data_IF_846350452919
#
_entry.id   IF_846350452919
#
_cell.length_a   1.000
_cell.length_b   1.000
_cell.length_c   1.000
_cell.angle_alpha   90.00
_cell.angle_beta   90.00
_cell.angle_gamma   90.00
#
_symmetry.space_group_name_H-M   'P 1'
#
loop_
_entity.id
_entity.type
_entity.pdbx_description
1 polymer ?
#
# COMPACT_ATOMS: atom_id res chain seq x y z
N UNK A 1 8.02 -35.47 9.58
CA UNK A 1 7.25 -33.91 9.60
C UNK A 1 6.20 -33.99 8.97
N UNK A 2 5.45 -33.26 9.54
CA UNK A 2 3.98 -32.76 8.53
C UNK A 2 3.94 -31.99 7.45
N UNK A 3 2.70 -32.90 6.61
CA UNK A 3 2.79 -31.50 5.36
C UNK A 3 2.32 -30.25 5.22
N UNK A 4 3.18 -29.39 5.00
CA UNK A 4 2.32 -28.08 4.70
C UNK A 4 2.15 -28.15 3.71
N UNK A 5 0.29 -27.46 3.76
CA UNK A 5 -0.41 -27.28 2.73
C UNK A 5 -0.18 -26.07 2.27
N UNK A 6 0.20 -25.57 0.69
CA UNK A 6 -0.14 -24.10 0.26
C UNK A 6 -1.54 -23.80 -0.80
N UNK A 7 -2.07 -22.77 -0.08
CA UNK A 7 -3.16 -22.30 -0.54
C UNK A 7 -2.39 -21.34 -1.87
N UNK A 8 -2.53 -21.91 -3.26
CA UNK A 8 -1.98 -21.18 -4.12
C UNK A 8 -2.81 -20.29 -5.18
N UNK A 9 -2.43 -18.99 -4.97
CA UNK A 9 -2.73 -18.16 -6.11
C UNK A 9 -2.28 -17.29 -7.05
N UNK A 10 -1.69 -16.37 -8.04
CA UNK A 10 -0.79 -15.69 -8.54
C UNK A 10 0.44 -15.77 -8.21
N UNK A 11 1.00 -15.73 -9.03
CA UNK A 11 2.79 -15.50 -9.35
C UNK A 11 3.46 -16.43 -8.62
N UNK A 12 5.19 -16.11 -8.33
CA UNK A 12 5.84 -17.15 -7.93
C UNK A 12 6.08 -17.71 -6.42
N UNK A 13 5.47 -16.91 -5.58
CA UNK A 13 5.51 -16.85 -4.40
C UNK A 13 4.94 -18.65 -4.01
N UNK A 14 4.05 -18.82 -4.27
CA UNK A 14 3.82 -20.31 -3.93
C UNK A 14 4.94 -21.81 -4.59
N UNK A 15 5.50 -21.32 -5.87
CA UNK A 15 6.32 -22.10 -6.08
C UNK A 15 7.71 -21.93 -5.06
N UNK A 16 8.39 -20.58 -4.73
CA UNK A 16 9.02 -21.29 -3.83
C UNK A 16 9.09 -21.54 -2.54
N UNK A 17 7.52 -21.48 -2.04
CA UNK A 17 7.71 -22.08 -0.92
C UNK A 17 7.71 -23.09 -1.02
N UNK A 18 7.22 -23.65 -2.14
CA UNK A 18 7.16 -25.34 -1.76
C UNK A 18 8.54 -25.48 -1.93
N UNK A 19 9.32 -24.71 -2.72
CA UNK A 19 10.69 -25.16 -3.48
C UNK A 19 11.63 -24.84 -1.90
N UNK A 20 11.53 -24.33 -1.36
CA UNK A 20 12.21 -23.72 0.05
C UNK A 20 12.04 -25.30 1.23
N UNK A 21 10.71 -25.48 1.12
CA UNK A 21 10.17 -26.63 2.17
C UNK A 21 10.69 -28.23 2.09
N UNK A 22 10.42 -27.97 0.18
CA UNK A 22 10.98 -29.35 -0.14
C UNK A 22 12.96 -29.42 0.30
N UNK A 23 13.87 -28.71 -0.07
CA UNK A 23 14.81 -28.47 -0.01
C UNK A 23 15.50 -28.54 1.71
N UNK A 24 14.35 -28.40 2.35
CA UNK A 24 15.12 -28.57 3.87
C UNK A 24 14.24 -29.78 4.43
N UNK A 25 13.81 -31.03 3.33
CA UNK A 25 13.62 -32.38 3.49
C UNK A 25 11.85 -32.21 4.05
N UNK A 26 11.23 -31.16 4.06
CA UNK A 26 9.56 -30.90 4.74
C UNK A 26 9.21 -31.21 3.67
N UNK A 27 7.61 -31.65 3.40
CA UNK A 27 7.16 -32.21 2.48
C UNK A 27 5.63 -30.89 2.23
N UNK A 28 5.27 -30.79 1.42
CA UNK A 28 4.14 -29.71 1.01
C UNK A 28 2.76 -30.73 0.06
N UNK A 29 2.07 -29.87 0.26
CA UNK A 29 0.49 -30.29 -0.69
C UNK A 29 -0.04 -29.32 -1.03
N UNK A 30 0.01 -28.90 -2.48
CA UNK A 30 -0.07 -27.36 -3.37
C UNK A 30 -2.13 -27.74 -3.34
N UNK A 31 -2.98 -27.01 -2.73
CA UNK A 31 -4.02 -26.86 -3.76
C UNK A 31 -4.04 -25.09 -4.40
N UNK A 32 -4.49 -25.56 -5.72
CA UNK A 32 -4.04 -24.82 -6.50
C UNK A 32 -5.41 -23.93 -7.25
N UNK A 33 -5.10 -22.48 -7.38
CA UNK A 33 -6.55 -22.14 -7.73
C UNK A 33 -6.24 -21.92 -9.26
N UNK A 34 -7.36 -22.17 -10.25
CA UNK A 34 -7.72 -22.23 -11.49
C UNK A 34 -7.55 -21.48 -11.95
N UNK A 35 -7.06 -21.00 -13.22
CA UNK A 35 -6.90 -19.69 -13.91
C UNK A 35 -6.26 -18.69 -12.92
N UNK A 36 -5.28 -18.99 -12.11
CA UNK A 36 -4.73 -18.04 -10.76
C UNK A 36 -3.04 -18.22 -11.01
N UNK A 37 -3.16 -19.93 -10.24
CA UNK A 37 -1.67 -20.44 -10.17
C UNK A 37 -1.08 -20.88 -11.39
N UNK A 38 0.47 -20.40 -11.25
CA UNK A 38 0.59 -21.06 -12.26
C UNK A 38 1.29 -22.41 -12.16
N UNK A 39 1.33 -22.86 -13.77
CA UNK A 39 1.49 -24.56 -14.14
C UNK A 39 2.57 -25.18 -13.73
N UNK A 40 3.59 -24.22 -13.02
CA UNK A 40 5.11 -24.76 -12.53
C UNK A 40 5.03 -25.74 -10.93
N UNK A 41 3.81 -25.13 -10.60
CA UNK A 41 3.50 -25.94 -9.24
C UNK A 41 3.20 -27.86 -9.73
N UNK A 42 3.04 -28.16 -10.85
CA UNK A 42 2.90 -29.35 -11.25
C UNK A 42 3.51 -30.47 -10.69
N UNK A 43 5.23 -30.20 -10.61
CA UNK A 43 6.25 -30.70 -9.84
C UNK A 43 5.81 -31.03 -8.56
N UNK A 44 4.71 -30.75 -7.97
CA UNK A 44 4.51 -30.78 -6.39
C UNK A 44 3.57 -31.88 -6.08
N UNK A 45 3.26 -32.11 -5.41
CA UNK A 45 1.98 -32.80 -4.94
C UNK A 45 0.80 -31.84 -5.09
N UNK A 46 -0.62 -32.02 -5.75
CA UNK A 46 -1.06 -30.78 -6.04
C UNK A 46 -2.51 -31.23 -5.87
N UNK A 47 -3.82 -30.43 -5.82
CA UNK A 47 -4.79 -30.68 -6.31
C UNK A 47 -5.57 -29.16 -7.17
N UNK A 48 -5.41 -29.37 -8.10
CA UNK A 48 -6.24 -27.84 -8.38
C UNK A 48 -8.00 -27.82 -8.52
N UNK A 49 -8.56 -26.64 -7.76
CA UNK A 49 -9.62 -26.38 -7.14
C UNK A 49 -9.80 -24.66 -8.23
N UNK A 50 -11.20 -24.48 -8.52
CA UNK A 50 -11.99 -23.70 -8.59
C UNK A 50 -11.93 -22.89 -7.09
N UNK A 51 -12.12 -21.62 -7.27
CA UNK A 51 -12.92 -20.84 -6.00
C UNK A 51 -13.76 -20.76 -5.75
N UNK A 52 -14.97 -21.75 -6.05
CA UNK A 52 -16.03 -21.51 -5.29
C UNK A 52 -16.17 -23.12 -4.52
N UNK A 53 -14.90 -23.99 -5.16
CA UNK A 53 -15.30 -25.48 -4.25
C UNK A 53 -13.97 -25.27 -3.14
N UNK A 54 -14.89 -24.50 -2.18
CA UNK A 54 -13.79 -24.55 -0.38
C UNK A 54 -14.43 -25.96 -0.12
N UNK A 55 -14.98 -26.72 -0.16
CA UNK A 55 -15.21 -28.29 0.13
C UNK A 55 -14.11 -28.66 -0.06
N UNK A 56 -13.72 -28.89 -1.41
CA UNK A 56 -12.69 -30.03 -2.14
C UNK A 56 -11.58 -29.11 -1.57
N UNK A 57 -11.34 -27.72 -1.47
CA UNK A 57 -9.68 -27.46 -0.93
C UNK A 57 -9.78 -27.83 0.63
N UNK A 58 -10.58 -27.59 1.37
CA UNK A 58 -10.28 -28.19 3.21
C UNK A 58 -10.28 -29.98 3.04
N UNK A 59 -10.96 -30.52 2.01
CA UNK A 59 -10.77 -31.97 1.97
C UNK A 59 -9.39 -32.63 1.56
N UNK A 60 -8.39 -31.95 0.01
CA UNK A 60 -7.54 -32.08 -0.08
C UNK A 60 -6.39 -31.89 0.88
N UNK A 61 -6.25 -30.67 1.65
CA UNK A 61 -5.45 -30.50 2.72
C UNK A 61 -5.72 -31.38 2.97
N UNK A 62 -6.63 -31.86 3.88
CA UNK A 62 -7.24 -33.20 5.47
C UNK A 62 -6.56 -34.61 4.71
N UNK A 63 -6.89 -34.65 3.37
CA UNK A 63 -6.34 -35.98 2.70
C UNK A 63 -5.13 -35.83 2.53
N UNK A 64 -4.15 -34.73 2.44
CA UNK A 64 -2.51 -34.81 2.52
C UNK A 64 -2.38 -35.06 3.88
N UNK A 65 -2.97 -35.02 4.71
CA UNK A 65 -2.71 -35.03 6.64
C UNK A 65 -1.58 -32.96 6.84
N UNK A 66 -2.24 -32.08 5.95
CA UNK A 66 -1.60 -30.87 6.46
C UNK A 66 -2.70 -30.47 7.76
N UNK A 67 -1.78 -29.98 8.33
CA UNK A 67 -2.06 -29.62 9.87
C UNK A 67 -1.90 -27.89 9.56
N UNK A 68 -0.68 -27.53 8.75
CA UNK A 68 -0.42 -26.29 8.49
C UNK A 68 -0.25 -25.75 7.07
N UNK A 69 -0.97 -24.77 7.10
CA UNK A 69 -1.01 -24.07 6.01
C UNK A 69 -0.72 -22.79 5.55
N UNK A 70 -0.14 -22.39 4.38
CA UNK A 70 0.40 -21.13 3.80
C UNK A 70 -0.74 -20.76 2.96
N UNK A 71 -1.10 -19.75 2.83
CA UNK A 71 -2.06 -19.02 1.62
C UNK A 71 -0.87 -17.81 1.16
N UNK A 72 -0.33 -17.94 -0.07
CA UNK A 72 0.98 -17.23 -1.04
C UNK A 72 0.30 -17.08 -2.27
N UNK A 73 0.60 -15.88 -2.72
CA UNK A 73 0.21 -15.34 -4.18
C UNK A 73 -0.72 -14.84 -4.05
N UNK A 74 -0.94 -13.94 -5.26
CA UNK A 74 -1.96 -12.73 -5.62
C UNK A 74 -3.16 -13.13 -5.90
N UNK A 75 -3.95 -12.86 -5.16
CA UNK A 75 -5.32 -12.96 -5.56
C UNK A 75 -6.38 -11.57 -6.15
N UNK A 76 -6.48 -11.93 -7.49
CA UNK A 76 -7.21 -11.22 -8.04
C UNK A 76 -8.88 -11.43 -7.60
N UNK A 77 -9.32 -10.31 -7.53
CA UNK A 77 -11.54 -9.92 -7.22
C UNK A 77 -11.66 -11.54 -7.89
N UNK A 78 -12.47 -12.34 -7.54
CA UNK A 78 -12.92 -13.75 -8.55
C UNK A 78 -13.88 -12.95 -9.04
N UNK A 79 -13.97 -13.04 -10.55
CA UNK A 79 -15.10 -13.31 -11.20
C UNK A 79 -16.24 -13.63 -10.87
N UNK A 80 -17.54 -13.35 -10.12
CA UNK A 80 -18.15 -14.35 -9.88
C UNK A 80 -19.12 -15.30 -10.37
N UNK A 81 -19.05 -14.92 -11.77
CA UNK A 81 -19.95 -15.53 -12.75
C UNK A 81 -18.84 -17.02 -12.99
N UNK A 82 -17.93 -16.98 -12.87
CA UNK A 82 -17.00 -18.26 -12.71
C UNK A 82 -16.51 -19.07 -11.81
N UNK A 83 -17.39 -18.52 -10.69
CA UNK A 83 -17.57 -19.87 -9.44
C UNK A 83 -18.19 -20.71 -9.54
N UNK A 84 -17.89 -21.89 -9.06
CA UNK A 84 -18.49 -22.90 -9.32
C UNK A 84 -18.67 -23.31 -7.80
N UNK A 85 -19.45 -23.07 -7.20
CA UNK A 85 -19.46 -23.50 -5.78
C UNK A 85 -19.83 -24.95 -5.41
N UNK A 86 -19.57 -25.49 -4.62
CA UNK A 86 -19.58 -26.83 -3.62
C UNK A 86 -20.81 -27.01 -2.55
N UNK A 87 -21.10 -27.95 -2.16
CA UNK A 87 -21.84 -28.30 -0.85
C UNK A 87 -21.01 -27.12 0.57
N UNK A 88 -19.53 -27.95 0.17
CA UNK A 88 -19.05 -27.22 1.44
C UNK A 88 -19.32 -25.07 1.32
N UNK A 89 -18.92 -24.91 -0.28
CA UNK A 89 -19.60 -23.80 -0.29
C UNK A 89 -20.64 -23.25 0.17
N UNK A 90 -21.91 -23.71 0.13
CA UNK A 90 -23.04 -22.86 0.36
C UNK A 90 -23.25 -23.54 1.93
N UNK A 91 -22.48 -24.33 2.64
CA UNK A 91 -22.61 -24.63 3.97
C UNK A 91 -21.74 -23.82 4.89
N UNK A 92 -20.80 -23.07 4.10
CA UNK A 92 -20.22 -21.94 4.58
C UNK A 92 -20.44 -20.29 4.24
N UNK A 93 -21.42 -20.24 3.42
CA UNK A 93 -22.45 -19.34 3.00
C UNK A 93 -22.90 -17.97 3.44
N UNK A 94 -23.36 -18.31 4.91
CA UNK A 94 -23.77 -17.99 6.19
C UNK A 94 -22.57 -16.46 6.50
N UNK A 95 -21.47 -17.74 6.51
CA UNK A 95 -19.82 -17.01 7.12
C UNK A 95 -19.39 -15.88 5.84
N UNK A 96 -19.37 -16.38 4.99
CA UNK A 96 -19.08 -15.70 3.18
C UNK A 96 -19.68 -14.47 3.01
N UNK A 97 -20.95 -14.66 3.07
CA UNK A 97 -21.79 -13.22 3.17
C UNK A 97 -21.37 -12.11 4.13
N UNK A 98 -20.56 -12.25 4.79
CA UNK A 98 -20.51 -11.50 6.04
C UNK A 98 -19.08 -10.91 5.56
N UNK A 99 -18.27 -11.42 4.69
CA UNK A 99 -17.11 -11.21 3.60
C UNK A 99 -17.51 -9.65 2.60
N UNK A 100 -18.77 -9.86 2.60
CA UNK A 100 -18.83 -8.40 1.55
C UNK A 100 -18.93 -7.31 2.25
N UNK A 101 -18.93 -6.92 3.44
CA UNK A 101 -19.40 -5.95 4.02
C UNK A 101 -17.96 -5.74 5.08
N UNK A 102 -17.65 -4.96 4.79
CA UNK A 102 -15.48 -4.62 5.12
C UNK A 102 -14.58 -4.27 4.02
N UNK A 103 -13.48 -3.91 4.44
CA UNK A 103 -12.44 -3.45 3.77
C UNK A 103 -11.54 -4.59 3.80
N UNK A 104 -10.11 -4.07 2.47
CA UNK A 104 -9.75 -5.65 1.84
C UNK A 104 -8.88 -6.29 3.14
N UNK A 105 -7.90 -5.37 3.90
CA UNK A 105 -7.35 -6.03 5.41
C UNK A 105 -8.44 -7.10 6.19
N UNK A 106 -9.65 -6.17 6.22
CA UNK A 106 -10.60 -7.05 6.72
C UNK A 106 -11.26 -8.48 6.13
N UNK A 107 -10.88 -8.45 4.78
CA UNK A 107 -11.27 -10.02 3.99
C UNK A 107 -10.14 -10.75 4.43
N UNK A 108 -8.69 -10.38 4.29
CA UNK A 108 -7.68 -11.35 4.76
C UNK A 108 -7.78 -11.87 5.84
N UNK A 109 -7.82 -11.08 6.70
CA UNK A 109 -8.06 -11.55 8.30
C UNK A 109 -9.17 -12.66 8.38
N UNK A 110 -10.32 -12.31 7.28
CA UNK A 110 -11.22 -13.21 7.67
C UNK A 110 -11.26 -14.59 6.88
N UNK A 111 -10.45 -14.61 5.55
CA UNK A 111 -10.08 -15.79 4.91
C UNK A 111 -8.93 -16.93 6.18
N UNK A 112 -8.34 -16.34 6.88
CA UNK A 112 -7.52 -17.32 7.96
C UNK A 112 -8.31 -17.04 9.12
N UNK A 113 -9.33 -16.77 9.63
CA UNK A 113 -10.00 -17.11 10.71
C UNK A 113 -10.84 -17.93 10.05
N UNK A 114 -11.68 -18.14 8.89
CA UNK A 114 -11.80 -19.53 8.06
C UNK A 114 -11.44 -20.68 8.10
N UNK A 115 -10.26 -20.45 7.92
CA UNK A 115 -9.52 -22.01 7.91
C UNK A 115 -9.09 -22.16 9.44
N UNK A 116 -8.72 -21.37 10.06
CA UNK A 116 -8.25 -21.77 11.70
C UNK A 116 -9.91 -22.56 12.38
N UNK A 117 -10.82 -21.85 11.74
CA UNK A 117 -12.31 -22.62 12.26
C UNK A 117 -12.48 -24.03 11.54
N UNK A 118 -11.76 -24.34 11.02
CA UNK A 118 -12.09 -25.31 10.24
C UNK A 118 -10.63 -26.32 10.60
N UNK A 119 -9.79 -26.12 11.54
CA UNK A 119 -8.70 -26.78 12.28
C UNK A 119 -6.96 -26.70 11.37
N UNK A 120 -7.05 -26.03 10.88
CA UNK A 120 -5.96 -25.60 10.16
C UNK A 120 -5.03 -24.11 11.24
N UNK A 121 -3.66 -24.50 11.40
CA UNK A 121 -3.15 -23.48 11.58
C UNK A 121 -2.22 -23.08 10.52
N UNK A 122 -2.85 -21.23 10.17
CA UNK A 122 -2.35 -20.49 9.05
C UNK A 122 -1.10 -20.04 9.87
N UNK A 123 -0.33 -20.33 9.04
CA UNK A 123 1.27 -20.11 8.92
C UNK A 123 1.71 -18.93 7.98
N UNK A 124 2.53 -17.75 8.42
CA UNK A 124 3.29 -16.82 7.07
C UNK A 124 4.23 -17.38 6.67
N UNK A 125 4.52 -17.13 5.18
CA UNK A 125 5.50 -17.49 4.24
C UNK A 125 6.65 -17.15 5.18
N UNK A 126 7.00 -16.49 5.56
CA UNK A 126 8.38 -16.56 6.64
C UNK A 126 8.62 -17.26 7.21
N UNK A 127 7.29 -18.05 8.29
CA UNK A 127 7.64 -18.82 8.83
C UNK A 127 7.75 -20.54 8.61
N UNK A 128 7.34 -20.84 7.13
CA UNK A 128 7.36 -21.86 6.28
C UNK A 128 8.76 -21.87 5.51
N UNK A 129 9.08 -20.22 5.21
CA UNK A 129 10.28 -20.36 4.23
C UNK A 129 11.16 -19.48 4.73
N UNK A 130 11.67 -19.50 5.70
CA UNK A 130 12.49 -18.51 5.84
C UNK A 130 13.92 -17.86 5.55
N UNK A 131 14.43 -18.24 4.54
CA UNK A 131 15.44 -18.37 3.46
C UNK A 131 14.65 -17.38 2.28
N UNK A 132 13.86 -17.30 2.29
CA UNK A 132 12.61 -15.80 1.30
C UNK A 132 12.61 -14.41 2.34
N UNK A 133 13.03 -14.78 3.34
CA UNK A 133 13.24 -13.16 4.23
C UNK A 133 14.59 -12.74 4.17
N UNK A 134 14.36 -10.83 3.77
CA UNK A 134 14.86 -10.16 3.73
C UNK A 134 15.96 -9.81 5.09
N UNK A 135 17.34 -10.50 5.07
CA UNK A 135 18.07 -10.40 6.52
C UNK A 135 18.63 -9.34 7.05
N UNK A 136 19.47 -8.97 7.69
CA UNK A 136 19.91 -7.85 8.16
C UNK A 136 21.08 -7.16 7.49
N UNK A 137 21.42 -5.78 7.76
CA UNK A 137 22.71 -5.67 6.33
C UNK A 137 22.76 -5.39 4.92
N UNK A 138 24.02 -5.54 4.46
CA UNK A 138 24.05 -5.63 3.14
C UNK A 138 24.03 -6.70 2.05
N UNK A 139 22.84 -7.42 1.34
CA UNK A 139 22.65 -8.20 0.54
C UNK A 139 23.47 -8.51 -0.46
N UNK A 140 23.73 -7.70 -1.46
CA UNK A 140 24.10 -8.04 -3.08
C UNK A 140 25.74 -7.33 -2.57
N UNK A 141 26.44 -6.96 -3.58
CA UNK A 141 28.00 -6.60 -3.42
C UNK A 141 28.01 -5.22 -3.39
N UNK A 142 26.88 -4.14 -3.71
CA UNK A 142 26.57 -2.72 -3.15
C UNK A 142 26.02 -1.94 -2.65
N UNK A 143 26.77 -1.17 -1.66
CA UNK A 143 25.85 -0.56 -0.38
C UNK A 143 25.14 1.00 -0.82
N UNK A 144 24.57 1.13 -0.08
CA UNK A 144 24.18 2.58 0.26
C UNK A 144 25.42 3.21 0.93
N UNK A 145 25.16 4.21 0.37
CA UNK A 145 26.49 5.86 1.06
C UNK A 145 25.44 5.82 2.43
N UNK A 146 26.24 6.74 3.12
CA UNK A 146 25.67 7.27 4.18
C UNK A 146 24.54 8.38 4.04
N UNK A 147 24.11 9.05 2.87
CA UNK A 147 22.81 9.89 2.68
C UNK A 147 22.17 8.20 2.17
N UNK A 148 22.32 7.58 1.66
CA UNK A 148 21.09 7.11 1.17
C UNK A 148 20.43 5.87 2.56
N UNK A 149 21.71 5.18 3.54
CA UNK A 149 21.02 4.86 4.75
C UNK A 149 20.51 6.37 5.77
N UNK A 150 20.85 7.41 5.73
CA UNK A 150 20.15 8.39 6.05
C UNK A 150 18.63 8.65 5.52
N UNK A 151 18.27 8.47 3.97
CA UNK A 151 16.75 8.79 3.68
C UNK A 151 16.31 7.05 3.78
N UNK A 152 16.65 6.16 4.00
CA UNK A 152 16.37 4.96 4.07
C UNK A 152 15.56 5.10 5.80
N UNK A 153 16.26 5.95 6.71
CA UNK A 153 15.71 5.61 7.75
C UNK A 153 14.64 6.35 8.16
N UNK A 154 15.03 8.00 7.36
CA UNK A 154 13.69 8.63 7.25
C UNK A 154 12.45 7.96 6.30
N UNK A 155 12.76 6.91 5.45
CA UNK A 155 11.63 6.09 5.22
C UNK A 155 10.83 5.83 5.89
N UNK A 156 11.53 4.65 6.57
CA UNK A 156 11.10 4.31 7.58
C UNK A 156 10.63 4.82 8.97
N UNK A 157 10.49 5.86 8.51
CA UNK A 157 10.10 7.11 10.24
C UNK A 157 8.48 7.15 9.42
N UNK A 158 8.31 7.77 7.93
CA UNK A 158 7.68 8.36 7.78
C UNK A 158 6.40 7.33 7.34
N UNK A 159 6.98 5.87 6.90
CA UNK A 159 6.17 4.67 6.98
C UNK A 159 5.54 4.43 8.06
N UNK A 160 6.19 4.67 9.36
CA UNK A 160 5.59 4.42 10.86
C UNK A 160 4.72 5.77 11.36
N UNK A 161 4.84 6.81 10.70
CA UNK A 161 3.90 8.04 10.76
C UNK A 161 2.62 7.69 10.54
N UNK A 162 2.53 6.63 9.22
CA UNK A 162 1.54 6.70 8.44
C UNK A 162 0.58 5.54 8.72
N UNK A 163 1.51 4.65 9.43
CA UNK A 163 1.06 3.12 9.73
C UNK A 163 -0.40 2.59 10.19
N UNK A 164 -0.61 3.73 11.75
CA UNK A 164 -1.91 3.71 11.86
C UNK A 164 -2.80 4.23 11.18
N UNK A 165 -2.70 5.22 9.86
CA UNK A 165 -3.77 5.71 9.65
C UNK A 165 -3.93 4.52 7.86
N UNK A 166 -2.91 3.58 7.85
CA UNK A 166 -2.97 2.21 6.54
C UNK A 166 -2.77 3.21 4.84
N UNK A 167 -1.73 3.63 5.68
CA UNK A 167 -0.93 4.29 4.30
C UNK A 167 0.25 3.53 3.95
N UNK A 168 -0.05 3.07 2.42
CA UNK A 168 1.15 2.49 2.16
C UNK A 168 2.12 1.40 2.63
N UNK A 169 3.13 0.55 1.65
CA UNK A 169 3.90 0.00 1.87
C UNK A 169 5.19 0.55 1.99
N UNK A 170 5.66 0.94 0.61
CA UNK A 170 7.01 1.75 0.51
C UNK A 170 6.85 3.18 0.28
N UNK A 171 8.18 3.76 0.64
CA UNK A 171 8.01 5.31 0.35
C UNK A 171 9.25 5.65 -0.35
N UNK A 172 9.25 6.44 -1.39
CA UNK A 172 10.56 6.86 -2.05
C UNK A 172 11.19 7.80 -1.00
N UNK A 173 12.29 8.27 -1.01
CA UNK A 173 13.01 9.55 -0.57
C UNK A 173 14.22 9.50 -0.80
N UNK A 174 15.10 10.82 -1.16
CA UNK A 174 15.97 11.26 -1.48
C UNK A 174 16.49 12.42 -1.28
N UNK A 175 17.45 12.47 -0.78
CA UNK A 175 18.76 13.94 -0.23
C UNK A 175 17.25 14.44 0.99
N UNK A 176 17.05 13.49 2.06
CA UNK A 176 15.81 14.20 2.95
C UNK A 176 14.72 13.99 2.39
N UNK A 177 14.69 14.47 1.52
CA UNK A 177 12.86 14.54 0.48
C UNK A 177 11.94 13.18 0.27
N UNK A 178 10.87 13.57 0.44
CA UNK A 178 9.67 12.77 0.62
C UNK A 178 9.58 12.83 -0.91
N UNK A 179 9.56 11.66 -2.04
CA UNK A 179 9.38 12.17 -3.64
C UNK A 179 8.09 11.39 -3.74
N UNK A 180 7.90 10.06 -3.09
CA UNK A 180 6.89 9.38 -3.32
C UNK A 180 6.45 8.68 -1.99
N UNK A 181 4.73 8.57 -2.02
CA UNK A 181 4.39 7.46 -1.18
C UNK A 181 3.46 6.36 -1.56
N UNK A 182 3.20 5.58 -1.16
CA UNK A 182 2.50 4.04 -2.35
C UNK A 182 0.99 4.10 -2.04
N UNK A 183 0.74 4.72 -3.13
CA UNK A 183 -0.92 4.37 -2.70
C UNK A 183 -1.15 3.77 -2.92
N UNK A 184 -2.63 3.54 -3.79
CA UNK A 184 -3.86 2.48 -3.97
C UNK A 184 -3.03 1.69 -5.94
N UNK A 185 -2.41 2.76 -6.29
CA UNK A 185 -1.40 2.03 -7.33
C UNK A 185 -0.28 1.21 -7.23
N UNK A 186 0.23 0.72 -6.01
CA UNK A 186 0.90 0.00 -5.83
C UNK A 186 2.36 0.44 -6.09
N UNK A 187 3.75 -0.47 -5.40
CA UNK A 187 4.83 0.28 -5.85
C UNK A 187 5.33 0.18 -7.42
N UNK A 188 4.92 -0.38 -8.25
CA UNK A 188 5.90 -0.36 -9.78
C UNK A 188 5.15 0.97 -10.17
N UNK A 189 3.46 1.41 -9.82
CA UNK A 189 2.96 2.86 -10.66
C UNK A 189 3.72 3.92 -9.89
N UNK A 190 4.01 3.54 -8.28
CA UNK A 190 4.75 4.68 -7.92
C UNK A 190 6.34 4.48 -8.25
N UNK A 191 6.84 3.95 -8.61
CA UNK A 191 7.94 4.37 -8.97
C UNK A 191 8.41 4.55 -10.70
N UNK A 192 7.42 4.06 -11.06
CA UNK A 192 7.12 5.18 -12.93
C UNK A 192 6.76 6.90 -12.48
N UNK A 193 5.91 6.71 -11.61
CA UNK A 193 5.63 8.30 -11.12
C UNK A 193 6.97 9.21 -10.41
N UNK A 194 7.85 8.50 -9.64
CA UNK A 194 9.34 9.13 -9.68
C UNK A 194 10.20 9.20 -10.88
N UNK A 195 10.02 8.20 -11.98
CA UNK A 195 10.58 8.55 -12.74
C UNK A 195 10.25 9.62 -13.47
N UNK A 196 9.18 10.12 -13.38
CA UNK A 196 8.11 11.20 -14.56
C UNK A 196 8.67 12.31 -13.31
N UNK A 197 9.25 13.03 -12.44
CA UNK A 197 9.52 13.69 -11.25
C UNK A 197 10.40 14.59 -12.42
N UNK A 198 10.33 15.90 -12.36
CA UNK A 198 11.51 17.16 -12.66
C UNK A 198 12.95 16.59 -12.33
N UNK A 199 14.05 17.23 -13.45
CA UNK A 199 15.19 16.70 -12.66
C UNK A 199 15.31 15.09 -12.37
N UNK A 200 14.55 14.25 -12.19
CA UNK A 200 15.25 12.52 -12.53
C UNK A 200 15.64 12.54 -13.43
N UNK A 201 15.58 12.31 -14.79
CA UNK A 201 15.58 11.90 -15.99
C UNK A 201 16.89 12.51 -16.32
N UNK A 202 17.45 13.44 -15.82
CA UNK A 202 19.00 14.37 -15.89
C UNK A 202 19.88 13.61 -14.72
N UNK A 203 19.71 12.80 -14.13
CA UNK A 203 20.40 12.80 -13.16
C UNK A 203 21.47 12.01 -13.12
N UNK A 204 23.02 12.66 -13.89
CA UNK A 204 24.28 11.63 -13.58
C UNK A 204 24.97 10.62 -12.25
N UNK A 205 23.86 10.95 -11.04
CA UNK A 205 24.36 10.39 -10.00
C UNK A 205 23.38 9.30 -9.79
N UNK A 206 23.03 8.43 -8.85
CA UNK A 206 21.93 7.70 -8.74
C UNK A 206 21.77 8.10 -6.95
N UNK A 207 20.61 8.52 -6.90
CA UNK A 207 20.11 9.39 -5.29
C UNK A 207 18.95 8.44 -4.96
N UNK A 208 18.78 8.21 -3.77
CA UNK A 208 17.49 8.09 -2.88
C UNK A 208 17.23 6.85 -2.78
N UNK A 209 16.14 6.24 -2.10
CA UNK A 209 16.16 4.85 -1.14
C UNK A 209 14.69 4.41 -1.45
N UNK A 210 14.43 3.61 -1.76
CA UNK A 210 12.90 2.72 -1.64
C UNK A 210 12.87 2.39 -0.37
N UNK A 211 12.34 2.89 0.92
CA UNK A 211 12.52 1.54 1.88
C UNK A 211 11.17 1.28 1.74
N UNK A 212 10.76 -0.11 2.21
CA UNK A 212 9.73 -1.10 2.44
C UNK A 212 9.72 -1.26 3.15
N UNK A 213 8.68 -1.94 4.18
CA UNK A 213 7.80 -3.19 4.65
C UNK A 213 6.48 -3.28 5.03
N UNK A 214 6.38 -4.05 6.35
CA UNK A 214 4.94 -4.19 6.74
C UNK A 214 4.20 -2.92 7.36
N UNK A 215 3.21 -2.55 7.34
CA UNK A 215 2.25 -1.21 8.50
C UNK A 215 2.26 -2.82 9.80
N UNK A 216 2.02 -1.53 10.81
CA UNK A 216 1.60 -1.56 12.11
C UNK A 216 0.46 -2.51 12.08
N UNK A 217 0.19 -3.23 12.07
CA UNK A 217 -1.16 -4.45 12.18
C UNK A 217 -1.18 -5.44 11.55
N UNK A 218 -0.68 -5.20 10.17
CA UNK A 218 -0.96 -5.92 8.99
C UNK A 218 -0.75 -7.73 9.16
N UNK A 219 -1.54 -8.03 8.69
CA UNK A 219 -1.62 -9.87 8.66
C UNK A 219 -0.51 -10.51 7.72
N UNK A 220 0.57 -10.47 8.63
CA UNK A 220 1.57 -10.70 7.41
C UNK A 220 1.81 -12.52 7.54
N UNK A 221 0.48 -13.11 7.95
CA UNK A 221 0.56 -14.42 7.40
C UNK A 221 0.10 -14.79 5.88
N UNK A 222 -0.71 -13.79 5.35
CA UNK A 222 -0.99 -13.88 4.16
C UNK A 222 -0.86 -12.39 3.00
N UNK A 223 -0.10 -11.58 3.81
CA UNK A 223 0.01 -10.17 3.00
C UNK A 223 1.54 -9.37 4.19
N UNK A 224 2.62 -10.73 3.55
CA UNK A 224 3.97 -9.74 3.43
C UNK A 224 4.19 -9.00 2.44
N UNK A 225 4.98 -7.89 2.72
CA UNK A 225 5.23 -6.93 1.43
C UNK A 225 6.65 -8.08 0.80
N UNK A 226 6.95 -8.05 -0.49
CA UNK A 226 7.96 -8.64 -1.02
C UNK A 226 8.45 -7.61 -1.75
N UNK A 227 9.67 -7.55 -2.34
CA UNK A 227 10.66 -7.18 -3.28
C UNK A 227 10.77 -8.33 -4.54
N UNK A 228 11.61 -8.09 -5.61
CA UNK A 228 12.17 -9.16 -6.88
C UNK A 228 12.53 -8.59 -7.86
N UNK A 229 13.25 -9.49 -8.55
CA UNK A 229 14.01 -8.78 -9.95
C UNK A 229 13.37 -7.41 -10.89
N UNK A 230 12.00 -7.32 -10.79
CA UNK A 230 11.16 -6.20 -11.26
C UNK A 230 11.18 -5.07 -10.08
N UNK A 231 11.35 -5.48 -9.10
CA UNK A 231 11.48 -4.21 -8.23
C UNK A 231 12.58 -3.72 -8.80
N UNK A 232 13.86 -3.87 -8.54
CA UNK A 232 15.74 -3.73 -8.67
C UNK A 232 15.16 -3.25 -9.89
N UNK A 233 15.10 -3.99 -11.29
CA UNK A 233 15.44 -3.65 -12.30
C UNK A 233 14.27 -1.77 -12.66
N UNK A 234 13.28 -1.24 -11.67
CA UNK A 234 12.56 -0.34 -11.59
C UNK A 234 13.05 0.66 -10.95
N UNK A 235 13.56 0.38 -9.78
CA UNK A 235 14.38 1.00 -9.13
C UNK A 235 15.73 1.48 -9.60
N UNK A 236 16.38 0.98 -10.33
CA UNK A 236 17.24 0.49 -10.99
C UNK A 236 17.12 1.95 -12.07
N UNK A 237 16.04 1.95 -12.94
CA UNK A 237 15.57 2.77 -14.47
C UNK A 237 15.19 3.82 -13.66
N UNK A 238 14.46 4.28 -12.47
CA UNK A 238 14.89 5.60 -11.81
C UNK A 238 15.74 6.24 -10.85
N UNK A 239 16.99 5.55 -11.41
CA UNK A 239 18.43 5.89 -10.85
C UNK A 239 18.39 6.05 -9.22
N UNK A 240 17.50 5.44 -8.74
CA UNK A 240 17.85 5.07 -7.51
C UNK A 240 19.17 4.58 -6.61
N UNK A 241 19.63 5.09 -5.66
CA UNK A 241 20.58 4.17 -5.15
C UNK A 241 20.72 2.83 -4.85
N UNK A 242 19.40 2.73 -4.00
CA UNK A 242 19.12 1.22 -3.94
C UNK A 242 17.43 1.24 -3.12
N UNK A 243 17.44 -0.17 -2.58
CA UNK A 243 16.19 -0.59 -2.02
C UNK A 243 16.82 -0.66 -0.40
N UNK A 244 15.76 -0.01 0.73
CA UNK A 244 15.87 -0.24 2.00
C UNK A 244 14.97 -1.16 2.20
N UNK A 245 15.16 -2.08 3.11
CA UNK A 245 13.78 -3.37 3.69
C UNK A 245 14.02 -3.34 5.17
N UNK A 246 12.70 -3.44 5.45
CA UNK A 246 12.70 -4.21 6.75
C UNK A 246 13.18 -5.27 7.22
N UNK A 247 13.92 -5.59 7.81
CA UNK A 247 14.89 -6.56 8.23
C UNK A 247 13.92 -7.77 8.69
N UNK A 248 13.98 -9.30 8.49
CA UNK A 248 13.12 -10.61 8.71
C UNK A 248 11.63 -9.94 8.53
N UNK A 249 10.95 -9.28 7.96
CA UNK A 249 9.90 -8.53 7.17
C UNK A 249 9.50 -8.57 6.18
N UNK A 250 10.06 -8.68 4.95
CA UNK A 250 10.15 -8.06 3.59
C UNK A 250 10.82 -9.61 3.26
N UNK A 251 9.74 -10.45 2.27
CA UNK A 251 10.34 -11.44 1.03
C UNK A 251 11.34 -10.92 -0.09
N UNK A 252 12.17 -11.94 -0.08
CA UNK A 252 13.10 -11.43 -1.57
C UNK A 252 12.65 -12.78 -2.29
N UNK A 253 11.98 -12.52 -3.19
CA UNK A 253 11.36 -13.06 -4.83
C UNK A 253 12.81 -13.15 -5.68
N UNK A 254 12.83 -14.37 -5.61
CA UNK A 254 13.73 -14.70 -7.00
C UNK A 254 15.54 -14.29 -6.35
N UNK A 255 15.49 -15.10 -5.52
CA UNK A 255 16.64 -13.96 -4.97
C UNK A 255 18.26 -13.72 -5.67
N UNK A 256 18.69 -14.97 -5.97
CA UNK A 256 19.76 -15.14 -6.91
C UNK A 256 19.66 -13.94 -7.86
N UNK A 257 18.58 -13.70 -8.45
CA UNK A 257 18.19 -13.03 -9.93
C UNK A 257 18.15 -11.46 -9.47
N UNK A 258 17.68 -11.35 -8.12
CA UNK A 258 17.58 -9.69 -7.09
C UNK A 258 18.51 -9.25 -7.17
N UNK A 259 19.53 -9.95 -6.63
CA UNK A 259 20.63 -10.05 -6.37
C UNK A 259 22.10 -9.61 -7.28
N UNK A 260 21.54 -11.01 -8.58
CA UNK A 260 22.46 -10.24 -9.52
C UNK A 260 22.16 -8.79 -10.48
N UNK A 261 20.68 -8.36 -10.41
CA UNK A 261 20.28 -7.45 -11.18
C UNK A 261 20.61 -6.12 -10.43
N UNK A 262 20.57 -6.10 -9.04
CA UNK A 262 20.86 -5.21 -8.10
C UNK A 262 22.39 -4.94 -8.36
N UNK A 263 23.26 -5.93 -8.19
CA UNK A 263 24.58 -5.49 -8.32
C UNK A 263 24.89 -4.81 -9.86
N UNK A 264 24.41 -5.70 -10.60
CA UNK A 264 25.23 -5.44 -12.33
C UNK A 264 24.20 -3.69 -12.57
N UNK A 265 23.72 -3.44 -11.51
CA UNK A 265 22.94 -2.18 -12.28
C UNK A 265 23.23 -1.27 -11.31
N UNK A 266 23.99 -1.83 -10.31
CA UNK A 266 24.19 -0.84 -9.08
C UNK A 266 23.60 0.01 -8.50
N UNK A 267 22.47 -0.81 -8.24
CA UNK A 267 21.09 -0.76 -6.88
C UNK A 267 21.33 -1.42 -5.90
N UNK A 268 21.79 -0.59 -4.50
CA UNK A 268 21.93 -1.42 -3.32
C UNK A 268 20.73 -1.95 -2.93
N UNK A 269 20.58 -3.50 -2.28
CA UNK A 269 19.76 -4.43 -1.31
C UNK A 269 20.57 -4.18 0.09
N UNK A 270 19.49 -3.58 1.04
CA UNK A 270 19.86 -3.74 2.57
C UNK A 270 18.99 -3.73 3.14
N UNK A 271 18.85 -4.38 4.22
CA UNK A 271 18.30 -5.13 5.65
C UNK A 271 18.40 -4.13 6.15
N UNK A 272 17.36 -3.07 7.10
CA UNK A 272 17.37 -2.26 8.26
C UNK A 272 16.62 -2.82 9.60
N UNK A 273 17.52 -2.90 10.91
CA UNK A 273 16.89 -3.59 11.78
C UNK A 273 15.63 -2.26 11.70
N UNK A 274 14.39 -2.91 12.59
CA UNK A 274 13.17 -1.90 12.90
C UNK A 274 13.85 -1.39 14.57
N UNK A 275 14.81 -0.46 13.94
CA UNK A 275 14.68 0.36 14.82
C UNK A 275 13.95 1.48 15.32
N UNK A 276 12.96 2.37 16.23
CA UNK A 276 12.07 3.15 15.77
C UNK A 276 13.34 4.07 16.01
N UNK A 277 12.81 4.72 14.67
CA UNK A 277 13.22 6.24 14.28
C UNK A 277 12.02 7.05 14.65
N UNK A 278 11.97 7.32 16.19
CA UNK A 278 11.09 8.20 16.31
C UNK A 278 11.46 9.43 15.26
N UNK A 279 11.26 10.17 14.71
CA UNK A 279 11.06 11.53 14.41
C UNK A 279 11.05 12.48 15.76
N UNK A 280 12.64 12.93 15.84
CA UNK A 280 12.68 14.32 17.32
C UNK A 280 11.21 15.04 16.76
N UNK A 281 9.88 15.19 17.63
CA UNK A 281 9.17 16.24 16.77
C UNK A 281 9.83 17.83 16.86
N UNK A 282 10.59 17.95 15.80
CA UNK A 282 10.71 19.30 15.44
C UNK A 282 9.55 20.09 15.91
N UNK A 283 9.62 20.84 17.15
CA UNK A 283 8.22 21.69 18.05
C UNK A 283 7.06 22.28 16.93
N UNK A 284 5.85 21.93 17.46
CA UNK A 284 4.98 22.39 17.22
C UNK A 284 4.64 21.45 16.22
N UNK A 285 3.28 20.97 16.69
CA UNK A 285 2.31 20.07 15.77
C UNK A 285 1.18 20.03 17.10
N UNK A 286 0.24 21.04 16.67
CA UNK A 286 -0.77 21.53 18.09
C UNK A 286 -2.52 20.38 17.38
N UNK A 287 -2.74 19.68 18.21
CA UNK A 287 -3.80 19.47 17.93
C UNK A 287 -5.16 20.62 17.04
N UNK A 288 -5.41 20.16 16.20
CA UNK A 288 -6.20 21.30 15.37
C UNK A 288 -7.28 21.30 15.27
N UNK A 289 -7.59 22.74 15.80
CA UNK A 289 -8.62 23.22 16.35
C UNK A 289 -10.11 23.05 15.96
N UNK A 290 -11.08 22.94 16.74
CA UNK A 290 -12.89 22.18 16.55
C UNK A 290 -13.43 23.28 16.01
N UNK A 291 -12.82 24.52 14.95
CA UNK A 291 -13.36 24.92 14.29
C UNK A 291 -14.01 24.96 12.49
N UNK A 292 -14.41 24.25 12.58
CA UNK A 292 -14.72 23.56 10.82
C UNK A 292 -15.76 24.72 10.25
N UNK A 293 -15.62 25.67 9.58
CA UNK A 293 -16.15 26.62 9.01
C UNK A 293 -16.97 25.90 7.10
N UNK A 294 -18.08 25.75 7.05
CA UNK A 294 -18.31 24.97 5.56
C UNK A 294 -18.52 26.46 4.56
N UNK A 295 -17.79 26.40 3.42
CA UNK A 295 -18.39 27.34 2.72
C UNK A 295 -18.95 26.83 1.38
N UNK A 296 -20.09 27.62 1.20
CA UNK A 296 -20.89 27.76 0.02
C UNK A 296 -22.42 27.07 0.64
N UNK A 297 -23.02 26.14 -0.40
CA UNK A 297 -24.17 26.01 0.09
C UNK A 297 -24.17 24.01 0.17
N UNK A 298 -23.02 23.41 -0.86
CA UNK A 298 -22.99 22.26 -0.60
C UNK A 298 -22.72 21.63 1.16
N UNK A 299 -22.73 20.42 1.86
CA UNK A 299 -22.61 20.18 2.79
C UNK A 299 -21.59 18.95 2.91
N UNK A 300 -20.72 18.30 3.76
CA UNK A 300 -20.52 17.08 4.22
C UNK A 300 -21.55 16.36 4.69
N UNK A 301 -21.36 15.20 4.58
CA UNK A 301 -22.17 14.13 4.74
C UNK A 301 -21.13 13.58 6.12
N UNK A 302 -21.86 12.04 6.53
CA UNK A 302 -21.16 11.43 7.42
C UNK A 302 -20.19 10.66 6.88
N UNK A 303 -20.12 10.25 5.94
CA UNK A 303 -18.55 9.68 5.14
C UNK A 303 -17.78 10.56 4.93
N UNK A 304 -17.94 11.46 4.29
CA UNK A 304 -17.64 13.05 3.99
C UNK A 304 -16.31 13.68 5.34
N UNK A 305 -17.38 13.46 6.37
CA UNK A 305 -16.46 14.02 7.69
C UNK A 305 -15.40 12.95 8.11
N UNK A 306 -15.91 11.68 7.66
CA UNK A 306 -15.06 10.63 8.48
C UNK A 306 -13.47 10.71 7.61
N UNK A 307 -14.02 10.90 5.94
CA UNK A 307 -12.34 11.18 5.20
C UNK A 307 -11.77 12.60 5.17
N UNK A 308 -12.51 13.65 5.78
CA UNK A 308 -11.71 14.30 6.29
C UNK A 308 -10.92 14.22 7.28
N UNK A 309 -11.99 13.86 8.43
CA UNK A 309 -10.59 13.39 10.22
C UNK A 309 -9.54 12.48 9.45
N UNK A 310 -9.40 11.48 8.21
CA UNK A 310 -8.69 10.84 8.28
C UNK A 310 -7.61 11.68 7.62
N UNK A 311 -8.29 12.34 6.65
CA UNK A 311 -6.93 13.43 5.86
C UNK A 311 -6.04 14.41 6.36
N UNK A 312 -6.68 14.65 7.73
CA UNK A 312 -6.21 16.25 8.56
C UNK A 312 -4.83 14.80 9.61
N UNK A 313 -5.34 13.97 9.98
CA UNK A 313 -4.84 13.10 10.63
C UNK A 313 -3.52 12.98 9.68
N UNK A 314 -3.94 12.52 8.20
CA UNK A 314 -2.68 12.05 7.59
C UNK A 314 -1.69 13.21 7.07
N UNK A 315 -2.09 14.49 7.45
CA UNK A 315 -1.60 16.19 7.39
C UNK A 315 -0.53 16.27 8.36
N UNK A 316 -1.32 16.00 9.54
CA UNK A 316 -0.50 16.01 10.84
C UNK A 316 0.43 14.88 11.01
N UNK A 317 0.51 14.28 10.51
CA UNK A 317 1.82 12.85 11.12
C UNK A 317 2.56 13.30 9.97
N UNK A 318 2.34 13.31 8.89
CA UNK A 318 3.26 13.91 7.46
C UNK A 318 3.93 15.26 7.56
N UNK A 319 3.18 16.50 8.46
CA UNK A 319 3.97 17.75 9.12
C UNK A 319 5.39 17.86 9.35
N UNK A 320 6.14 16.93 9.88
CA UNK A 320 7.29 16.81 10.44
C UNK A 320 8.23 16.12 9.22
N UNK A 321 7.76 16.03 8.41
CA UNK A 321 8.69 15.58 7.53
C UNK A 321 8.24 16.44 6.10
N UNK A 322 9.59 16.62 5.31
CA UNK A 322 9.66 17.34 4.05
C UNK A 322 8.98 17.01 2.88
N UNK A 323 7.97 16.79 2.89
CA UNK A 323 6.76 16.39 2.35
C UNK A 323 5.42 16.88 1.52
N UNK A 324 4.83 16.72 0.63
CA UNK A 324 3.49 17.16 0.02
C UNK A 324 2.65 17.89 1.51
N UNK A 325 1.30 18.80 1.49
CA UNK A 325 0.38 18.73 2.34
C UNK A 325 -0.83 18.44 1.96
N UNK A 326 -1.27 17.64 0.67
CA UNK A 326 -1.92 17.33 0.59
C UNK A 326 -2.33 15.69 0.47
N UNK A 327 -3.64 15.23 0.82
CA UNK A 327 -4.06 13.82 0.53
C UNK A 327 -5.45 13.75 -0.10
N UNK A 328 -5.82 12.76 -0.54
CA UNK A 328 -7.15 12.74 -0.99
C UNK A 328 -7.84 11.32 -0.48
N UNK A 329 -8.94 11.01 0.70
CA UNK A 329 -9.21 9.92 0.69
C UNK A 329 -10.39 9.87 0.09
N UNK A 330 -10.83 8.49 0.21
CA UNK A 330 -12.31 8.19 0.11
C UNK A 330 -12.83 7.15 0.68
N UNK A 331 -13.92 6.61 1.47
CA UNK A 331 -14.65 5.97 1.52
C UNK A 331 -13.82 5.40 2.80
N UNK A 332 -12.96 6.02 3.47
CA UNK A 332 -11.61 5.69 4.58
C UNK A 332 -10.42 5.11 3.82
N UNK A 333 -10.69 5.04 2.81
CA UNK A 333 -9.53 4.95 1.46
C UNK A 333 -8.82 5.52 1.38
N UNK A 334 -6.83 5.94 1.84
CA UNK A 334 -6.32 6.77 1.33
C UNK A 334 -5.92 6.81 0.05
N UNK A 335 -6.31 7.05 -1.24
CA UNK A 335 -6.17 7.14 -2.65
C UNK A 335 -4.66 7.42 -2.77
N UNK A 336 -4.32 9.02 -2.76
CA UNK A 336 -3.42 9.57 -3.06
C UNK A 336 -2.82 10.43 -1.62
N UNK A 337 -1.43 10.58 -1.67
CA UNK A 337 -0.52 11.29 -0.78
C UNK A 337 0.08 12.14 -1.86
N UNK A 338 0.19 13.39 -1.64
CA UNK A 338 0.75 14.56 -2.61
C UNK A 338 2.56 14.09 -1.90
N UNK A 339 3.24 14.15 -2.70
CA UNK A 339 4.98 14.22 -2.61
C UNK A 339 5.51 15.31 -3.42
N UNK A 340 6.66 14.85 -4.06
CA UNK A 340 7.36 15.44 -5.16
C UNK A 340 6.19 15.65 -6.23
N UNK A 341 5.14 15.26 -6.47
CA UNK A 341 4.55 15.84 -7.93
C UNK A 341 3.66 16.70 -8.12
N UNK A 342 3.48 17.39 -6.69
CA UNK A 342 2.50 18.56 -6.51
C UNK A 342 1.12 18.08 -6.54
N UNK A 343 0.43 18.68 -6.11
CA UNK A 343 -1.45 18.65 -5.79
C UNK A 343 -1.68 18.28 -7.11
N UNK A 344 -1.65 18.73 -8.69
CA UNK A 344 -2.52 19.21 -9.83
C UNK A 344 -2.08 17.46 -10.22
N UNK A 345 -0.99 16.71 -9.82
CA UNK A 345 -0.53 15.44 -10.53
C UNK A 345 -1.54 14.58 -9.59
N UNK A 346 -0.94 15.25 -8.75
CA UNK A 346 -1.83 13.74 -7.62
C UNK A 346 -3.49 13.77 -7.88
N UNK A 347 -4.02 14.99 -8.12
CA UNK A 347 -5.51 14.83 -8.89
C UNK A 347 -5.19 13.77 -10.00
N UNK A 348 -4.62 14.06 -10.94
CA UNK A 348 -4.94 13.71 -11.85
C UNK A 348 -4.96 12.43 -12.11
N UNK A 349 -3.80 11.71 -11.06
CA UNK A 349 -3.71 10.27 -10.77
C UNK A 349 -4.61 9.56 -10.23
N UNK A 350 -5.65 10.68 -9.00
CA UNK A 350 -6.86 9.90 -7.92
C UNK A 350 -8.01 9.71 -9.21
N UNK A 351 -7.78 10.12 -10.49
CA UNK A 351 -8.49 10.40 -12.02
C UNK A 351 -8.54 9.05 -12.30
N UNK A 352 -7.11 8.57 -12.52
CA UNK A 352 -7.10 7.01 -13.18
C UNK A 352 -7.10 5.77 -12.41
N UNK A 353 -7.18 6.20 -10.96
CA UNK A 353 -7.91 4.65 -9.62
C UNK A 353 -8.85 4.78 -9.56
N UNK A 354 -9.87 6.01 -10.28
CA UNK A 354 -11.29 5.77 -9.93
C UNK A 354 -11.83 4.92 -11.32
N UNK A 355 -11.23 4.79 -12.12
CA UNK A 355 -11.51 4.18 -13.60
C UNK A 355 -12.06 2.43 -13.28
N UNK A 356 -11.04 2.07 -12.33
CA UNK A 356 -11.06 0.94 -11.71
C UNK A 356 -12.49 0.12 -10.85
N UNK A 357 -13.27 1.09 -10.53
CA UNK A 357 -14.21 0.96 -9.64
C UNK A 357 -15.54 1.61 -9.23
N UNK A 358 -15.43 3.05 -9.47
CA UNK A 358 -16.51 3.90 -9.15
C UNK A 358 -17.00 4.64 -10.36
N UNK A 359 -17.89 3.87 -11.27
CA UNK A 359 -19.21 4.26 -12.22
C UNK A 359 -20.13 4.35 -11.24
N UNK A 360 -20.52 6.10 -10.85
CA UNK A 360 -21.37 6.28 -10.29
C UNK A 360 -21.57 7.52 -10.58
N UNK A 361 -22.73 8.06 -11.10
CA UNK A 361 -22.90 9.51 -11.22
C UNK A 361 -22.84 10.50 -9.57
N UNK A 362 -22.33 9.85 -8.67
CA UNK A 362 -22.27 10.47 -7.45
C UNK A 362 -20.59 10.98 -6.78
N UNK A 363 -20.69 12.15 -6.81
CA UNK A 363 -19.27 12.20 -6.39
C UNK A 363 -18.78 11.76 -5.16
N UNK A 364 -17.93 11.36 -5.21
CA UNK A 364 -17.32 10.62 -3.41
C UNK A 364 -15.86 11.28 -3.67
N UNK A 365 -15.23 11.38 -2.07
CA UNK A 365 -13.93 11.20 -1.81
C UNK A 365 -13.58 13.05 -1.71
N UNK A 366 -12.54 13.29 -0.86
CA UNK A 366 -12.41 14.38 -0.47
C UNK A 366 -11.01 14.75 -0.36
N UNK A 367 -10.51 15.89 -0.92
CA UNK A 367 -9.09 16.43 -0.87
C UNK A 367 -8.86 17.49 0.05
N UNK A 368 -8.20 16.74 0.98
CA UNK A 368 -7.55 17.23 2.85
C UNK A 368 -6.58 18.37 2.00
N UNK A 369 -6.06 19.38 2.66
CA UNK A 369 -4.59 19.98 2.24
C UNK A 369 -4.31 20.88 3.50
N UNK A 370 -3.23 20.56 4.04
CA UNK A 370 -2.28 21.58 4.85
C UNK A 370 -1.57 22.93 4.01
N UNK A 371 -1.97 24.03 4.64
CA UNK A 371 -1.72 25.58 3.86
C UNK A 371 -0.63 25.85 5.07
N UNK A 372 0.43 25.92 5.44
CA UNK A 372 1.38 27.18 5.86
C UNK A 372 1.50 28.02 5.41
N UNK A 373 1.59 28.66 6.98
CA UNK A 373 1.46 30.45 6.81
C UNK A 373 2.42 31.45 5.98
N UNK A 374 3.63 30.85 5.27
CA UNK A 374 4.76 31.50 4.53
C UNK A 374 4.00 31.32 2.93
N UNK A 375 3.36 32.68 2.39
CA UNK A 375 2.73 32.28 1.13
C UNK A 375 4.46 31.37 0.25
N UNK A 376 3.87 30.85 -0.87
CA UNK A 376 4.33 30.67 -1.71
C UNK A 376 3.46 29.39 -2.81
N UNK A 377 3.31 29.84 -3.94
CA UNK A 377 2.91 28.95 -5.01
C UNK A 377 1.93 27.30 -4.71
N UNK A 378 1.01 27.78 -3.49
CA UNK A 378 -0.02 26.95 -3.89
C UNK A 378 -0.57 27.09 -5.55
N UNK A 379 -1.05 25.54 -5.49
CA UNK A 379 -1.97 26.12 -7.01
C UNK A 379 -2.96 27.21 -7.17
N UNK A 380 -3.73 27.89 -8.16
CA UNK A 380 -4.69 28.87 -8.20
C UNK A 380 -5.75 28.29 -7.85
N UNK A 381 -6.94 28.94 -6.53
CA UNK A 381 -7.72 28.28 -5.89
C UNK A 381 -8.34 27.70 -6.82
N UNK A 382 -9.19 28.26 -7.89
CA UNK A 382 -9.92 28.31 -8.88
C UNK A 382 -9.34 26.98 -9.48
N UNK A 383 -8.40 27.13 -10.22
CA UNK A 383 -7.37 25.83 -10.90
C UNK A 383 -7.96 24.64 -10.03
N UNK A 384 -7.62 24.32 -9.01
CA UNK A 384 -7.51 23.48 -7.65
C UNK A 384 -9.07 22.97 -7.43
N UNK A 385 -9.80 23.69 -7.06
CA UNK A 385 -11.41 23.27 -7.30
C UNK A 385 -11.65 22.45 -7.98
N UNK A 386 -11.38 23.46 -9.36
CA UNK A 386 -12.02 22.79 -10.97
C UNK A 386 -10.82 21.40 -11.38
N UNK A 387 -10.07 20.98 -10.97
CA UNK A 387 -9.23 19.51 -10.92
C UNK A 387 -9.79 18.56 -9.56
N UNK A 388 -10.03 19.60 -8.78
CA UNK A 388 -11.26 18.76 -7.42
C UNK A 388 -12.53 17.98 -8.24
N UNK A 389 -12.98 18.59 -8.59
CA UNK A 389 -14.41 18.94 -9.43
C UNK A 389 -14.38 17.98 -10.42
N UNK A 390 -13.30 17.74 -11.25
CA UNK A 390 -13.23 17.44 -12.98
C UNK A 390 -12.56 16.23 -12.38
N UNK A 391 -12.01 15.80 -11.23
CA UNK A 391 -11.46 14.17 -11.14
C UNK A 391 -12.97 13.86 -9.97
N UNK A 392 -14.05 14.62 -10.05
CA UNK A 392 -15.49 13.77 -9.74
C UNK A 392 -15.15 13.42 -7.86
N UNK A 393 -14.50 14.58 -7.49
CA UNK A 393 -14.28 14.79 -5.76
C UNK A 393 -15.66 15.09 -5.11
N UNK A 394 -16.28 15.23 -3.69
CA UNK A 394 -17.41 15.03 -3.42
C UNK A 394 -17.05 17.23 -2.82
N UNK A 395 -15.66 17.04 -2.31
CA UNK A 395 -15.33 18.50 -1.73
C UNK A 395 -13.77 18.59 -1.53
N UNK A 396 -13.54 19.73 -0.81
CA UNK A 396 -12.40 20.20 -0.52
C UNK A 396 -12.29 20.75 0.95
N UNK A 397 -11.67 19.80 1.50
CA UNK A 397 -11.11 21.07 2.70
C UNK A 397 -9.69 20.79 3.62
N UNK A 398 -9.86 22.40 3.51
CA UNK A 398 -8.48 23.15 3.89
C UNK A 398 -8.10 23.13 5.37
N UNK A 399 -6.72 23.21 5.66
CA UNK A 399 -6.29 23.17 7.12
C UNK A 399 -5.30 24.08 7.53
N UNK A 400 -5.19 24.98 8.07
CA UNK A 400 -3.77 25.86 8.62
C UNK A 400 -4.55 26.90 9.33
N UNK A 401 -3.27 27.91 9.62
CA UNK A 401 -3.99 29.15 10.55
C UNK A 401 -5.12 30.17 9.71
N UNK A 402 -6.06 30.63 10.20
CA UNK A 402 -6.68 31.82 9.97
C UNK A 402 -6.58 32.33 8.42
N UNK A 403 -5.35 32.80 8.86
CA UNK A 403 -5.07 34.14 7.73
C UNK A 403 -4.52 33.46 5.70
N UNK A 404 -4.42 31.58 5.95
CA UNK A 404 -3.72 31.27 5.56
C UNK A 404 -5.13 30.85 4.09
N UNK A 405 -6.11 30.34 5.20
CA UNK A 405 -7.42 29.85 4.85
C UNK A 405 -8.23 30.66 4.62
N UNK A 406 -8.51 31.61 4.73
CA UNK A 406 -9.33 33.25 4.28
C UNK A 406 -9.59 33.25 3.01
N UNK A 407 -8.73 32.43 1.89
CA UNK A 407 -8.95 32.79 0.49
C UNK A 407 -9.75 31.61 0.14
N UNK A 408 -10.48 30.31 0.89
CA UNK A 408 -11.26 29.69 0.51
C UNK A 408 -12.23 30.90 1.09
N UNK A 409 -13.02 31.45 1.72
CA UNK A 409 -13.33 31.93 2.10
C UNK A 409 -14.91 32.47 1.30
N UNK A 410 -13.89 33.39 0.14
CA UNK A 410 -14.45 34.19 -0.96
C UNK A 410 -14.80 33.30 -2.10
N UNK A 411 -14.64 31.54 -2.01
CA UNK A 411 -14.39 30.58 -3.21
C UNK A 411 -16.07 29.80 -3.04
N UNK A 412 -17.07 30.63 -2.38
CA UNK A 412 -18.39 29.99 -1.86
C UNK A 412 -19.15 29.92 -3.19
N UNK A 413 -19.06 30.79 -4.34
CA UNK A 413 -19.86 30.98 -5.33
C UNK A 413 -19.22 30.19 -5.98
N UNK A 414 -18.33 30.13 -6.42
CA UNK A 414 -17.12 28.61 -7.32
C UNK A 414 -17.62 27.38 -6.83
N UNK A 415 -17.55 27.30 -5.32
CA UNK A 415 -17.55 25.73 -5.09
C UNK A 415 -19.02 25.45 -5.55
N UNK A 416 -20.16 26.42 -5.34
CA UNK A 416 -21.15 25.92 -5.63
C UNK A 416 -21.62 25.66 -6.96
N UNK A 417 -21.40 26.55 -8.03
CA UNK A 417 -21.16 26.09 -9.10
C UNK A 417 -20.59 25.28 -9.69
N UNK A 418 -19.46 24.79 -9.11
CA UNK A 418 -18.34 23.34 -9.59
C UNK A 418 -19.29 22.50 -8.84
N UNK A 419 -19.89 22.32 -7.99
CA UNK A 419 -20.96 21.18 -6.97
C UNK A 419 -20.02 20.38 -5.96
N UNK A 420 -19.06 21.44 -5.41
CA UNK A 420 -18.01 20.77 -4.41
C UNK A 420 -18.70 21.60 -3.36
N UNK A 421 -18.51 20.88 -1.80
CA UNK A 421 -18.64 21.42 -0.63
C UNK A 421 -17.02 21.68 -0.28
N UNK A 422 -16.37 22.68 0.31
CA UNK A 422 -15.50 23.40 1.05
C UNK A 422 -15.64 23.34 2.65
N UNK A 423 -14.71 23.04 3.31
CA UNK A 423 -14.45 23.08 4.57
C UNK A 423 -12.97 24.08 4.91
N UNK A 424 -13.18 24.75 5.73
CA UNK A 424 -11.81 25.35 6.53
C UNK A 424 -11.86 24.86 7.85
N UNK A 425 -10.73 24.44 8.27
CA UNK A 425 -10.21 23.89 9.61
C UNK A 425 -9.22 24.73 9.72
N UNK A 426 -9.21 25.62 11.20
CA UNK A 426 -8.54 25.75 11.63
C UNK A 426 -7.21 25.00 12.31
N UNK A 427 -5.86 25.32 12.29
CA UNK A 427 -5.00 24.78 13.20
C UNK A 427 -4.37 25.59 14.08
N UNK A 428 -4.89 25.50 15.17
CA UNK A 428 -4.75 25.85 17.03
C UNK A 428 -3.19 25.83 16.57
#
# INVERSE_FOLDING_TARGET
MSTIGILAGGGRLPLMIAESVTARGGRVHIVAIDGEADRAIDRFPHTWVNWGQIGRMVAALRKAGCRQIVIAGGVKRPDLRKVRPDIGFFASLPRLVGFLAGGDDSVLTRVVRFFEQKGFDVRGAHQVAPDLLAGAGRMGSVELSEQGRADARLGFAVRSALGPLDAGQAVVIAQGRVLAVEGAEGTDAMLQRVAALPGRSLAAVRSGVLAKGPKPGQELRVDMPAIGPRTVERAAAVHLEGIAVEADAVLILDRADALEAADASGCAIEGLMGGACTPRPSSEGAPLGKLVRVIGRHRPGRRDAADIGKGLAVCASLAPFATGGAVVVSRAYILAIEAGEGVPAMLERVGALRQWGLKGKRRVGVLVRRIDAAGGDGPDLRALLGLAAAQGLAGVAAVGPAAAVAAYEGAARLADELGLFVVTCDAA
#
